data_IF_007712605853
#
_entry.id   IF_007712605853
#
_cell.length_a   1.000
_cell.length_b   1.000
_cell.length_c   1.000
_cell.angle_alpha   90.00
_cell.angle_beta   90.00
_cell.angle_gamma   90.00
#
_symmetry.space_group_name_H-M   'P 1'
#
loop_
_entity.id
_entity.type
_entity.pdbx_description
1 polymer ?
#
# COMPACT_ATOMS: atom_id res chain seq x y z
N UNK A 1 -23.08 14.46 13.11
CA UNK A 1 -22.85 12.86 13.55
C UNK A 1 -23.05 11.90 12.32
N UNK A 2 -21.10 10.97 12.75
CA UNK A 2 -20.93 10.12 11.52
C UNK A 2 -22.66 9.17 11.76
N UNK A 3 -22.63 8.44 10.78
CA UNK A 3 -23.52 7.11 10.96
C UNK A 3 -23.07 6.44 12.10
N UNK A 4 -24.14 5.48 12.64
CA UNK A 4 -23.47 4.15 13.26
C UNK A 4 -23.15 3.48 13.00
N UNK A 5 -21.75 3.06 13.03
CA UNK A 5 -21.52 1.81 11.96
C UNK A 5 -20.47 2.45 10.49
N UNK A 6 -19.97 3.13 10.86
CA UNK A 6 -19.39 4.01 9.95
C UNK A 6 -18.47 4.95 10.06
N UNK A 7 -17.34 4.77 8.81
CA UNK A 7 -16.59 5.99 9.11
C UNK A 7 -16.46 6.79 7.92
N UNK A 8 -16.04 7.97 8.51
CA UNK A 8 -15.58 9.17 7.59
C UNK A 8 -14.57 9.04 6.58
N UNK A 9 -14.49 9.42 5.12
CA UNK A 9 -13.25 9.55 4.07
C UNK A 9 -12.21 9.91 5.19
N UNK A 10 -12.45 11.51 5.80
CA UNK A 10 -10.77 11.72 5.97
C UNK A 10 -10.32 10.99 6.94
N UNK A 11 -11.31 10.27 7.77
CA UNK A 11 -10.23 9.56 8.83
C UNK A 11 -9.47 8.46 8.33
N UNK A 12 -10.28 7.73 7.01
CA UNK A 12 -10.34 6.45 6.65
C UNK A 12 -8.74 6.72 5.65
N UNK A 13 -8.53 7.88 4.68
CA UNK A 13 -7.48 8.27 4.33
C UNK A 13 -6.48 8.25 5.53
N UNK A 14 -6.65 8.77 6.38
CA UNK A 14 -5.41 8.96 7.44
C UNK A 14 -4.91 7.29 7.58
N UNK A 15 -5.61 6.49 7.60
CA UNK A 15 -5.10 4.85 8.31
C UNK A 15 -4.19 4.06 6.90
N UNK A 16 -4.73 4.54 5.43
CA UNK A 16 -4.04 4.32 4.25
C UNK A 16 -2.39 4.20 4.19
N UNK A 17 -2.20 3.10 3.81
CA UNK A 17 -0.94 3.01 3.90
C UNK A 17 0.12 2.50 5.11
N UNK A 18 -0.80 2.53 5.96
CA UNK A 18 -0.20 2.05 7.62
C UNK A 18 -0.72 0.66 7.77
N UNK A 19 0.60 -0.12 8.81
CA UNK A 19 -0.02 -1.33 9.76
C UNK A 19 -1.07 -1.66 9.86
N UNK A 20 -2.16 -0.51 10.56
CA UNK A 20 -3.20 -0.61 11.23
C UNK A 20 -4.20 0.11 10.24
N UNK A 21 -3.86 -0.40 8.90
CA UNK A 21 -5.02 0.36 7.89
C UNK A 21 -6.16 -1.06 7.70
N UNK A 22 -7.34 -0.86 8.05
CA UNK A 22 -8.56 -1.80 8.24
C UNK A 22 -8.58 -2.55 6.58
N UNK A 23 -8.96 -3.70 6.76
CA UNK A 23 -9.06 -5.01 5.86
C UNK A 23 -10.23 -3.71 4.75
N UNK A 24 -9.92 -3.49 3.90
CA UNK A 24 -11.17 -2.91 2.83
C UNK A 24 -11.78 -3.70 1.88
N UNK A 25 -12.86 -3.42 1.92
CA UNK A 25 -13.60 -4.67 0.96
C UNK A 25 -13.96 -4.19 0.06
N UNK A 26 -14.55 -3.73 -1.41
CA UNK A 26 -14.88 -2.71 -2.39
C UNK A 26 -15.94 -4.52 -2.91
N UNK A 27 -17.22 -4.12 -2.25
CA UNK A 27 -18.83 -4.45 -2.68
C UNK A 27 -19.32 -4.07 -4.24
N UNK A 28 -18.88 -3.21 -4.74
CA UNK A 28 -19.70 -2.69 -6.04
C UNK A 28 -19.68 -3.53 -6.78
N UNK A 29 -20.66 -3.44 -7.26
CA UNK A 29 -21.29 -4.47 -8.76
C UNK A 29 -20.65 -4.42 -9.48
N UNK A 30 -20.61 -5.30 -10.94
CA UNK A 30 -19.53 -4.75 -12.42
C UNK A 30 -20.02 -3.56 -12.69
N UNK A 31 -21.65 -3.07 -12.96
CA UNK A 31 -21.70 -1.61 -13.49
C UNK A 31 -21.26 -1.01 -12.42
N UNK A 32 -21.82 -0.63 -11.51
CA UNK A 32 -20.82 0.26 -10.37
C UNK A 32 -19.66 0.68 -10.58
N UNK A 33 -18.70 -0.90 -10.78
CA UNK A 33 -17.56 -0.83 -10.98
C UNK A 33 -16.69 -0.56 -12.60
N UNK A 34 -17.54 -0.62 -13.43
CA UNK A 34 -17.13 -0.09 -14.67
C UNK A 34 -17.30 1.46 -14.82
N UNK A 35 -18.40 2.32 -14.53
CA UNK A 35 -18.26 3.34 -13.74
C UNK A 35 -17.61 4.28 -13.38
N UNK A 36 -16.93 3.63 -12.13
CA UNK A 36 -15.21 3.74 -11.80
C UNK A 36 -14.22 3.05 -11.42
N UNK A 37 -14.03 2.51 -12.52
CA UNK A 37 -12.76 1.16 -12.37
C UNK A 37 -11.73 1.61 -11.59
N UNK A 38 -11.68 2.60 -10.50
CA UNK A 38 -10.63 2.79 -9.86
C UNK A 38 -11.05 1.40 -7.87
N UNK A 39 -9.95 1.64 -7.39
CA UNK A 39 -10.07 1.35 -6.07
C UNK A 39 -9.73 2.43 -4.94
N UNK A 40 -9.89 2.65 -3.76
CA UNK A 40 -9.62 2.82 -3.01
C UNK A 40 -8.03 2.09 -2.68
N UNK A 41 -7.17 2.71 -2.25
CA UNK A 41 -5.82 1.83 -2.19
C UNK A 41 -5.67 0.96 -1.50
N UNK A 42 -5.32 -0.56 -1.51
CA UNK A 42 -5.49 -1.45 -0.44
C UNK A 42 -6.77 -1.92 -0.74
N UNK A 43 -7.56 -1.42 -1.20
CA UNK A 43 -9.27 -2.26 -1.01
C UNK A 43 -9.07 -3.74 -2.13
N UNK A 44 -9.89 -4.52 -1.73
CA UNK A 44 -10.20 -5.70 -2.32
C UNK A 44 -11.12 -5.85 -3.17
N UNK A 45 -11.45 -6.05 -3.99
CA UNK A 45 -12.78 -6.91 -4.38
C UNK A 45 -13.87 -7.79 -3.86
N UNK A 46 -15.12 -7.86 -3.61
CA UNK A 46 -15.55 -9.32 -2.93
C UNK A 46 -16.77 -9.31 -3.54
N UNK A 47 -17.57 -9.86 -4.08
CA UNK A 47 -19.13 -9.72 -4.48
C UNK A 47 -19.93 -9.71 -3.42
N UNK A 48 -21.04 -8.85 -3.27
CA UNK A 48 -21.93 -8.79 -2.44
C UNK A 48 -22.73 -10.17 -2.69
N UNK A 49 -22.96 -10.82 -3.82
CA UNK A 49 -23.59 -11.98 -3.70
C UNK A 49 -22.97 -13.80 -2.87
N UNK A 50 -21.59 -12.93 -2.44
CA UNK A 50 -20.82 -14.41 -2.12
C UNK A 50 -20.80 -14.05 -0.51
N UNK A 51 -21.37 -12.72 -0.12
CA UNK A 51 -20.66 -12.98 1.37
C UNK A 51 -20.36 -13.60 2.18
N UNK A 52 -21.48 -14.76 2.42
CA UNK A 52 -21.75 -16.03 3.56
C UNK A 52 -20.05 -16.91 2.80
N UNK A 53 -19.70 -16.79 1.66
CA UNK A 53 -18.62 -17.63 1.44
C UNK A 53 -16.90 -16.86 2.20
N UNK A 54 -17.00 -15.46 1.95
CA UNK A 54 -15.83 -14.84 1.95
C UNK A 54 -15.72 -14.41 3.84
N UNK A 55 -17.02 -13.78 3.97
CA UNK A 55 -16.93 -12.85 5.29
C UNK A 55 -16.21 -14.04 6.55
N UNK A 56 -16.45 -15.39 6.48
CA UNK A 56 -15.64 -16.03 7.71
C UNK A 56 -13.86 -14.88 7.76
N UNK A 57 -13.32 -15.12 6.52
CA UNK A 57 -12.09 -15.12 6.29
C UNK A 57 -11.89 -13.64 7.01
N UNK A 58 -12.61 -12.77 7.79
CA UNK A 58 -12.34 -11.53 7.92
C UNK A 58 -12.43 -11.87 9.69
N UNK A 59 -12.45 -13.09 10.22
CA UNK A 59 -12.96 -13.22 11.88
C UNK A 59 -11.82 -12.07 12.74
N UNK A 60 -12.49 -11.87 13.47
CA UNK A 60 -11.19 -10.72 14.61
C UNK A 60 -10.53 -9.66 13.43
N UNK A 61 -10.87 -9.24 12.38
CA UNK A 61 -10.09 -8.56 11.72
C UNK A 61 -11.20 -6.80 11.86
N UNK A 62 -10.37 -5.84 11.79
CA UNK A 62 -10.95 -4.50 11.75
C UNK A 62 -11.35 -4.21 10.22
N UNK A 63 -12.85 -4.20 9.84
CA UNK A 63 -13.54 -4.13 8.58
C UNK A 63 -13.54 -2.92 7.67
N UNK A 64 -13.47 -2.17 6.76
CA UNK A 64 -14.02 -1.27 6.35
C UNK A 64 -14.92 -1.86 4.37
N UNK A 65 -16.12 -1.49 5.16
CA UNK A 65 -16.96 -1.98 3.61
C UNK A 65 -17.43 -0.73 2.67
N UNK A 66 -16.82 -0.65 1.54
CA UNK A 66 -16.51 0.17 0.35
C UNK A 66 -17.79 0.01 -0.44
N UNK A 67 -18.89 0.67 -0.67
CA UNK A 67 -19.91 0.38 -1.31
C UNK A 67 -19.98 1.47 -2.49
N UNK A 68 -20.97 1.58 -3.36
CA UNK A 68 -20.88 2.80 -4.32
C UNK A 68 -21.38 4.12 -3.21
N UNK A 69 -22.44 4.30 -2.41
CA UNK A 69 -22.97 5.36 -1.81
C UNK A 69 -23.31 5.46 -0.37
N UNK A 70 -22.42 4.42 -0.01
CA UNK A 70 -22.58 4.20 1.61
C UNK A 70 -23.71 3.54 2.25
N UNK A 71 -24.48 3.35 1.37
CA UNK A 71 -26.28 3.05 1.67
C UNK A 71 -26.37 1.64 2.03
N UNK A 72 -27.34 1.12 1.55
CA UNK A 72 -27.74 -0.24 2.61
C UNK A 72 -27.41 -1.34 1.96
N UNK A 73 -26.56 -2.03 0.88
CA UNK A 73 -25.22 -2.63 0.33
C UNK A 73 -24.32 -2.69 1.09
N UNK A 74 -23.38 -1.18 1.42
CA UNK A 74 -22.71 -1.44 2.71
C UNK A 74 -22.96 -1.57 3.78
N UNK A 75 -24.35 -0.75 4.52
CA UNK A 75 -24.40 -1.46 5.70
C UNK A 75 -24.89 -3.16 6.18
N UNK A 76 -25.31 -3.51 5.04
CA UNK A 76 -25.71 -5.06 4.75
C UNK A 76 -24.67 -6.19 4.96
N UNK A 77 -23.35 -6.08 4.22
CA UNK A 77 -22.04 -6.32 4.24
C UNK A 77 -21.48 -6.43 5.53
N UNK A 78 -21.50 -5.09 5.92
CA UNK A 78 -20.79 -4.69 6.99
C UNK A 78 -21.88 -5.22 8.79
N UNK A 79 -22.93 -5.60 8.54
CA UNK A 79 -23.60 -6.52 9.14
C UNK A 79 -23.56 -7.46 9.45
N UNK A 80 -23.29 -8.38 8.39
CA UNK A 80 -22.75 -9.98 8.03
C UNK A 80 -21.25 -9.67 8.44
N UNK A 81 -20.30 -9.27 8.17
CA UNK A 81 -19.21 -9.17 8.87
C UNK A 81 -19.38 -9.15 10.61
N UNK A 82 -20.07 -8.45 10.75
CA UNK A 82 -20.13 -8.51 12.13
C UNK A 82 -20.87 -9.82 12.67
N UNK A 83 -21.62 -10.06 12.11
CA UNK A 83 -22.26 -11.32 12.54
C UNK A 83 -21.17 -12.98 12.27
N UNK A 84 -19.87 -12.39 11.78
CA UNK A 84 -19.02 -13.37 11.22
C UNK A 84 -17.36 -12.98 12.24
N UNK A 85 -17.80 -12.23 13.32
CA UNK A 85 -16.80 -12.14 14.03
C UNK A 85 -15.89 -10.98 13.60
N UNK A 86 -16.11 -10.04 12.67
CA UNK A 86 -15.05 -8.94 12.55
C UNK A 86 -15.97 -7.51 13.33
N UNK A 87 -15.07 -6.60 13.11
CA UNK A 87 -15.27 -5.35 13.51
C UNK A 87 -15.37 -4.82 12.23
N UNK A 88 -16.21 -4.35 11.98
CA UNK A 88 -16.83 -4.29 10.48
C UNK A 88 -17.51 -2.36 10.47
N UNK A 89 -16.83 -1.76 9.74
CA UNK A 89 -17.40 -0.34 9.70
C UNK A 89 -18.12 -0.57 7.86
N UNK A 90 -18.94 0.71 7.56
CA UNK A 90 -19.30 1.45 5.99
C UNK A 90 -18.20 2.68 6.19
N UNK A 91 -17.86 2.46 4.68
CA UNK A 91 -17.18 3.93 4.15
C UNK A 91 -18.47 5.05 4.01
N UNK A 92 -18.62 6.16 4.90
CA UNK A 92 -19.39 6.90 4.82
C UNK A 92 -19.87 7.71 3.26
N UNK A 93 -20.53 7.61 2.71
CA UNK A 93 -20.49 7.90 1.21
C UNK A 93 -19.46 7.49 0.07
N UNK A 94 -20.07 6.19 0.80
CA UNK A 94 -19.22 5.10 -0.35
C UNK A 94 -17.87 5.74 -1.27
N UNK A 95 -17.65 5.12 -2.85
CA UNK A 95 -16.96 5.65 -3.39
C UNK A 95 -17.05 6.59 -4.03
N UNK A 96 -18.14 7.08 -4.13
CA UNK A 96 -18.64 8.61 -4.66
C UNK A 96 -18.02 9.88 -3.49
N UNK A 97 -18.48 9.09 -2.22
CA UNK A 97 -17.88 10.59 -1.79
C UNK A 97 -16.72 10.55 -1.08
N UNK A 98 -16.03 9.51 -1.60
CA UNK A 98 -14.56 8.87 -1.71
C UNK A 98 -14.14 10.26 -2.74
N UNK A 99 -14.80 9.23 -4.09
CA UNK A 99 -13.95 10.77 -5.22
C UNK A 99 -14.50 12.13 -4.84
N UNK A 100 -15.41 12.44 -4.58
CA UNK A 100 -15.91 13.70 -4.53
C UNK A 100 -15.09 14.43 -3.48
N UNK A 101 -14.10 14.11 -2.29
CA UNK A 101 -13.27 14.31 -1.78
C UNK A 101 -12.43 14.58 -2.00
N UNK A 102 -11.91 14.18 -3.50
CA UNK A 102 -10.73 14.49 -3.81
C UNK A 102 -9.32 13.30 -3.74
N UNK A 103 -9.85 12.27 -2.62
CA UNK A 103 -9.00 11.16 -1.81
C UNK A 103 -8.26 10.78 -2.92
N UNK A 104 -7.34 10.04 -2.80
CA UNK A 104 -6.49 9.29 -3.84
C UNK A 104 -7.44 7.65 -4.18
N UNK A 105 -6.74 7.60 -5.40
CA UNK A 105 -7.70 6.31 -6.14
C UNK A 105 -6.39 5.49 -6.77
N UNK A 106 -6.70 4.07 -6.41
CA UNK A 106 -5.53 2.99 -7.21
C UNK A 106 -6.05 2.60 -8.34
N UNK A 107 -5.20 3.02 -9.70
CA UNK A 107 -5.59 2.63 -10.73
C UNK A 107 -5.62 0.98 -10.76
N UNK A 108 -6.97 0.45 -11.26
CA UNK A 108 -6.60 -1.14 -11.32
C UNK A 108 -6.63 -1.88 -12.79
N UNK A 109 -6.19 -0.77 -13.61
CA UNK A 109 -5.76 -1.07 -15.58
C UNK A 109 -4.12 -1.36 -14.80
N UNK A 110 -3.60 -0.77 -14.18
CA UNK A 110 -1.62 -0.70 -14.22
C UNK A 110 -2.34 -2.31 -13.38
N UNK A 111 -2.69 -2.82 -12.20
CA UNK A 111 -2.89 -4.34 -11.24
C UNK A 111 -3.00 -5.22 -12.03
N UNK A 112 -1.72 -6.06 -12.42
CA UNK A 112 -1.38 -7.45 -12.40
C UNK A 112 -2.76 -8.33 -12.36
N UNK A 113 -3.06 -9.50 -13.20
CA UNK A 113 -4.04 -10.59 -12.61
C UNK A 113 -4.23 -11.16 -11.31
N UNK A 114 -4.91 -11.27 -11.00
CA UNK A 114 -4.89 -11.92 -9.44
C UNK A 114 -5.02 -13.94 -9.79
N UNK A 115 -4.88 -14.05 -8.99
CA UNK A 115 -4.65 -15.70 -8.89
C UNK A 115 -6.13 -16.42 -8.66
N UNK A 116 -6.37 -17.77 -8.69
CA UNK A 116 -7.61 -18.19 -8.46
C UNK A 116 -7.45 -18.17 -6.74
N UNK A 117 -7.08 -17.59 -6.07
CA UNK A 117 -7.08 -16.82 -4.74
C UNK A 117 -7.26 -15.68 -4.40
N UNK A 118 -7.37 -15.08 -5.38
CA UNK A 118 -7.81 -13.49 -5.75
C UNK A 118 -6.48 -12.66 -5.25
N UNK A 119 -5.09 -13.10 -5.49
CA UNK A 119 -3.72 -12.15 -5.27
C UNK A 119 -3.09 -12.05 -6.27
N UNK A 120 -2.10 -10.96 -6.73
CA UNK A 120 -1.06 -10.91 -7.48
C UNK A 120 0.00 -11.75 -6.89
N UNK A 121 0.81 -12.09 -8.12
CA UNK A 121 1.71 -13.10 -8.08
C UNK A 121 3.02 -12.12 -8.44
N UNK A 122 4.12 -11.62 -8.03
CA UNK A 122 5.21 -11.22 -8.63
C UNK A 122 6.60 -11.57 -8.19
N UNK A 123 7.45 -11.68 -9.17
CA UNK A 123 8.61 -11.87 -9.37
C UNK A 123 9.59 -11.14 -9.53
N UNK A 124 11.21 -11.54 -9.20
CA UNK A 124 12.45 -10.74 -8.99
C UNK A 124 13.20 -11.48 -8.31
N UNK A 125 14.78 -10.83 -9.06
CA UNK A 125 15.77 -12.01 -8.70
C UNK A 125 16.15 -11.68 -6.65
N UNK A 126 16.81 -13.11 -6.32
CA UNK A 126 16.87 -13.40 -4.96
C UNK A 126 18.00 -12.10 -4.58
N UNK A 127 17.96 -12.39 -2.89
CA UNK A 127 18.43 -11.20 -2.27
C UNK A 127 18.35 -9.83 -2.47
N UNK A 128 16.81 -9.85 -2.27
CA UNK A 128 16.36 -8.26 -2.12
C UNK A 128 17.09 -7.34 -1.51
N UNK A 129 17.36 -6.19 -2.47
CA UNK A 129 17.95 -4.73 -1.55
C UNK A 129 16.68 -3.85 -1.86
N UNK A 130 16.83 -2.35 -1.17
CA UNK A 130 15.89 -1.63 -1.61
C UNK A 130 14.85 -1.39 -2.72
N UNK A 131 14.75 -1.51 -3.77
CA UNK A 131 13.72 -1.14 -4.56
C UNK A 131 12.89 -2.42 -4.67
N UNK A 132 13.59 -4.01 -4.28
CA UNK A 132 12.79 -5.56 -4.27
C UNK A 132 12.43 -5.29 -2.36
N UNK A 133 12.82 -4.25 -2.06
CA UNK A 133 11.34 -4.39 -0.92
C UNK A 133 10.80 -3.14 -0.25
N UNK A 134 10.95 -2.00 -1.38
CA UNK A 134 10.14 -1.07 -1.20
C UNK A 134 9.19 -1.26 -1.93
N UNK A 135 9.23 -1.82 -3.03
CA UNK A 135 7.88 -2.18 -4.23
C UNK A 135 6.98 -3.36 -3.74
N UNK A 136 7.44 -4.28 -2.69
CA UNK A 136 6.26 -5.25 -2.54
C UNK A 136 5.90 -4.64 -1.25
N UNK A 137 6.34 -3.39 -0.10
CA UNK A 137 5.71 -2.45 0.89
C UNK A 137 4.69 -2.18 0.19
N UNK A 138 4.94 -1.33 -0.86
CA UNK A 138 3.89 -0.22 -1.74
C UNK A 138 2.61 -1.13 -2.12
N UNK A 139 3.14 -2.21 -2.79
CA UNK A 139 2.07 -3.34 -3.37
C UNK A 139 1.21 -3.59 -2.18
N UNK A 140 1.61 -4.53 -1.05
CA UNK A 140 1.17 -4.42 0.43
C UNK A 140 0.32 -3.56 0.56
N UNK A 141 0.66 -2.55 0.40
CA UNK A 141 0.13 -1.10 1.45
C UNK A 141 -0.79 -0.50 0.97
N UNK A 142 -1.17 -0.50 -0.63
CA UNK A 142 -1.79 0.08 -1.57
C UNK A 142 -2.19 -0.37 -2.95
N UNK A 143 -2.09 -1.52 -2.74
CA UNK A 143 -2.72 -2.00 -4.31
C UNK A 143 -3.09 -3.29 -3.69
N UNK A 144 -2.49 -4.37 -3.17
CA UNK A 144 -2.78 -5.97 -2.61
C UNK A 144 -2.49 -6.56 -1.79
N UNK A 145 -3.11 -6.05 -0.46
CA UNK A 145 -2.49 -6.31 1.08
C UNK A 145 -1.97 -8.45 1.14
N UNK A 146 -2.62 -8.65 -0.05
CA UNK A 146 -2.38 -10.60 -0.29
C UNK A 146 -1.18 -10.68 -0.90
N UNK A 147 -0.77 -9.99 -1.30
CA UNK A 147 0.28 -10.04 -3.03
C UNK A 147 1.31 -11.01 -2.39
N UNK A 148 2.23 -11.89 -3.19
CA UNK A 148 2.85 -12.72 -3.49
C UNK A 148 4.21 -12.38 -3.73
N UNK A 149 5.66 -12.74 -3.27
CA UNK A 149 6.39 -12.30 -3.93
C UNK A 149 7.11 -13.92 -3.97
N UNK A 150 8.05 -13.81 -5.37
CA UNK A 150 9.05 -14.78 -5.47
C UNK A 150 10.27 -14.10 -5.96
N UNK A 151 10.92 -14.80 -5.20
CA UNK A 151 13.02 -14.66 -5.20
C UNK A 151 13.33 -15.49 -6.04
N UNK A 152 14.05 -15.64 -7.02
CA UNK A 152 14.57 -16.75 -7.74
C UNK A 152 15.75 -15.97 -8.02
N UNK A 153 16.89 -16.87 -8.68
CA UNK A 153 17.79 -16.21 -9.23
C UNK A 153 17.55 -15.81 -10.90
N UNK A 154 18.58 -14.49 -10.55
CA UNK A 154 18.18 -13.96 -11.84
C UNK A 154 17.90 -14.21 -13.03
N UNK A 155 18.64 -15.05 -13.71
CA UNK A 155 18.48 -16.03 -14.66
C UNK A 155 16.70 -16.56 -15.24
N UNK A 156 16.59 -16.95 -14.08
CA UNK A 156 15.48 -17.76 -14.15
C UNK A 156 14.14 -17.07 -13.47
N UNK A 157 14.17 -15.34 -13.23
CA UNK A 157 13.10 -14.64 -13.48
C UNK A 157 12.00 -14.54 -14.49
N UNK A 158 12.38 -14.64 -15.59
CA UNK A 158 11.38 -14.70 -17.29
C UNK A 158 10.95 -15.89 -17.11
N UNK A 159 11.65 -16.91 -16.92
CA UNK A 159 11.08 -18.60 -17.18
C UNK A 159 10.04 -18.67 -15.74
N UNK A 160 10.52 -17.93 -14.49
CA UNK A 160 9.13 -18.06 -13.55
C UNK A 160 7.99 -17.66 -13.61
N UNK A 161 8.60 -16.48 -14.32
CA UNK A 161 7.32 -15.20 -14.97
C UNK A 161 6.26 -16.05 -15.91
N UNK A 162 7.02 -16.75 -16.74
CA UNK A 162 6.04 -17.09 -17.73
C UNK A 162 5.38 -18.13 -17.37
N UNK A 163 5.81 -19.17 -16.35
CA UNK A 163 5.24 -20.74 -16.24
C UNK A 163 4.43 -20.42 -14.89
N UNK A 164 4.76 -19.24 -14.05
CA UNK A 164 3.61 -19.14 -13.08
C UNK A 164 2.69 -17.88 -13.20
N UNK A 165 3.04 -16.93 -13.89
CA UNK A 165 1.88 -15.77 -14.57
C UNK A 165 2.14 -15.24 -13.64
N UNK A 166 3.50 -14.89 -12.71
CA UNK A 166 4.23 -14.14 -12.23
C UNK A 166 4.95 -12.36 -12.84
N UNK A 167 4.06 -11.60 -12.51
CA UNK A 167 4.30 -10.25 -12.82
C UNK A 167 6.41 -9.50 -12.51
N UNK A 168 6.99 -9.81 -13.27
CA UNK A 168 8.16 -9.37 -13.45
C UNK A 168 8.50 -7.68 -12.61
N UNK A 169 9.20 -8.10 -11.80
CA UNK A 169 9.65 -6.38 -11.22
C UNK A 169 11.10 -6.46 -11.09
N UNK A 170 11.89 -4.97 -11.32
CA UNK A 170 13.45 -4.43 -11.03
C UNK A 170 13.80 -5.59 -12.03
N UNK A 171 14.01 -5.59 -12.86
CA UNK A 171 14.72 -6.23 -13.84
C UNK A 171 15.27 -5.75 -14.94
N UNK A 172 16.37 -5.54 -15.56
CA UNK A 172 17.30 -4.88 -16.97
C UNK A 172 16.64 -6.04 -17.76
N UNK A 173 15.34 -5.55 -18.38
CA UNK A 173 14.89 -5.91 -19.28
C UNK A 173 13.80 -5.46 -20.30
N UNK A 174 13.86 -4.63 -21.42
CA UNK A 174 12.71 -3.38 -21.87
C UNK A 174 11.57 -4.13 -22.01
N UNK A 175 11.47 -5.79 -21.87
CA UNK A 175 9.81 -5.96 -22.22
C UNK A 175 9.16 -5.90 -20.62
N UNK A 176 10.28 -5.70 -19.86
CA UNK A 176 9.50 -5.16 -17.68
C UNK A 176 8.81 -4.07 -18.18
N UNK A 177 7.55 -3.83 -17.91
CA UNK A 177 6.82 -2.70 -17.64
C UNK A 177 7.31 -2.20 -16.06
N UNK A 178 7.84 -2.89 -15.06
CA UNK A 178 7.89 -2.61 -13.96
C UNK A 178 9.14 -2.81 -13.40
N UNK A 179 10.24 -1.49 -13.86
CA UNK A 179 11.18 -1.43 -14.07
C UNK A 179 11.81 -0.10 -13.88
N UNK A 180 13.15 0.38 -13.96
CA UNK A 180 13.45 1.48 -13.81
C UNK A 180 13.49 3.03 -15.67
N UNK A 181 13.07 3.87 -15.15
CA UNK A 181 13.10 4.79 -16.72
C UNK A 181 13.72 5.61 -16.67
N UNK A 182 14.97 5.70 -16.73
CA UNK A 182 15.74 6.74 -16.53
C UNK A 182 16.53 7.07 -15.44
N UNK A 183 16.36 8.37 -14.94
CA UNK A 183 16.58 8.44 -13.64
C UNK A 183 15.75 7.88 -12.13
N UNK A 184 14.47 7.34 -13.11
CA UNK A 184 13.40 6.88 -11.85
C UNK A 184 13.40 5.37 -11.44
N UNK A 185 13.64 4.82 -10.21
CA UNK A 185 13.87 3.45 -9.86
C UNK A 185 12.45 2.93 -10.12
N UNK A 186 12.86 1.17 -10.05
CA UNK A 186 11.22 1.15 -9.96
C UNK A 186 10.28 1.36 -9.03
N UNK A 187 10.69 1.32 -7.80
CA UNK A 187 9.51 1.82 -6.91
C UNK A 187 8.63 3.55 -7.12
N UNK A 188 9.41 4.54 -7.81
CA UNK A 188 8.92 5.31 -8.64
C UNK A 188 7.92 5.25 -9.73
N UNK A 189 8.42 4.70 -10.82
CA UNK A 189 7.57 3.79 -11.96
C UNK A 189 6.00 3.10 -11.46
N UNK A 190 6.47 3.08 -10.28
CA UNK A 190 5.35 1.92 -9.86
C UNK A 190 3.91 2.61 -8.85
N UNK A 191 4.73 3.56 -8.09
CA UNK A 191 3.93 4.88 -7.58
C UNK A 191 3.59 5.93 -9.07
N UNK A 192 4.16 6.49 -9.64
CA UNK A 192 2.99 6.91 -11.16
C UNK A 192 2.14 6.07 -11.72
N UNK A 193 2.82 4.86 -11.82
CA UNK A 193 2.07 3.72 -12.59
C UNK A 193 0.54 2.96 -12.06
N UNK A 194 0.57 3.25 -10.97
CA UNK A 194 -0.64 2.73 -9.55
C UNK A 194 -1.62 3.86 -9.59
N UNK A 195 -1.12 5.47 -10.33
CA UNK A 195 -1.59 6.25 -9.90
C UNK A 195 -1.41 7.04 -8.80
N UNK A 196 -0.87 6.56 -7.98
CA UNK A 196 -0.75 7.02 -6.37
C UNK A 196 0.64 8.34 -6.28
N UNK A 197 0.95 8.60 -7.28
CA UNK A 197 1.81 10.17 -7.26
C UNK A 197 1.32 11.46 -6.55
N UNK A 198 -0.01 11.66 -6.75
CA UNK A 198 -0.65 12.65 -5.71
C UNK A 198 -0.45 12.13 -4.62
N UNK A 199 0.11 11.06 -3.94
CA UNK A 199 -0.49 10.88 -2.50
C UNK A 199 1.50 11.43 -1.79
N UNK A 200 1.69 12.62 -1.11
CA UNK A 200 2.91 13.40 -0.69
C UNK A 200 3.66 12.28 -0.20
N UNK A 201 3.53 11.96 1.38
CA UNK A 201 3.99 10.98 1.59
C UNK A 201 4.66 9.68 0.65
N UNK A 202 3.99 9.22 -0.49
CA UNK A 202 4.74 8.48 -1.32
C UNK A 202 5.76 9.35 -2.57
N UNK A 203 5.30 10.07 -2.69
CA UNK A 203 6.08 11.41 -3.01
C UNK A 203 7.55 11.32 -2.54
N UNK A 204 7.89 11.67 -1.07
CA UNK A 204 9.15 11.79 -0.51
C UNK A 204 9.52 10.56 0.02
N UNK A 205 8.97 9.17 0.21
CA UNK A 205 9.37 8.07 0.37
C UNK A 205 9.90 7.75 -1.00
N UNK A 206 9.71 8.08 -2.13
CA UNK A 206 10.19 7.75 -3.39
C UNK A 206 11.28 8.25 -3.92
N UNK A 207 11.87 9.71 -3.44
CA UNK A 207 12.86 10.56 -3.38
C UNK A 207 14.13 9.57 -2.80
N UNK A 208 13.70 9.71 -1.52
CA UNK A 208 14.60 8.20 -0.38
C UNK A 208 15.23 7.09 -1.47
N UNK A 209 14.48 6.68 -1.76
CA UNK A 209 14.15 5.09 -2.06
C UNK A 209 15.16 5.05 -3.73
N UNK A 210 14.80 5.94 -4.14
CA UNK A 210 15.56 6.50 -5.28
C UNK A 210 16.84 6.94 -5.12
N UNK A 211 17.34 7.48 -4.02
CA UNK A 211 18.40 8.19 -3.52
C UNK A 211 19.59 6.85 -3.22
N UNK A 212 19.02 5.82 -2.47
CA UNK A 212 19.25 4.56 -1.95
C UNK A 212 19.52 3.51 -3.44
N UNK A 213 18.73 3.57 -3.97
CA UNK A 213 18.69 2.51 -5.14
C UNK A 213 19.26 2.77 -6.27
N UNK A 214 19.48 4.15 -6.77
CA UNK A 214 20.01 4.34 -7.82
C UNK A 214 21.60 4.85 -7.59
N UNK A 215 22.23 4.31 -6.64
CA UNK A 215 23.80 5.01 -5.99
C UNK A 215 23.81 6.45 -5.97
N UNK A 216 22.64 7.52 -5.55
CA UNK A 216 22.88 8.97 -5.22
C UNK A 216 22.43 8.97 -3.65
N UNK A 217 23.46 8.08 -3.09
CA UNK A 217 23.38 8.81 -1.11
C UNK A 217 22.64 9.71 -0.90
N UNK A 218 23.19 11.22 -1.44
CA UNK A 218 23.14 12.67 -1.30
C UNK A 218 21.88 12.93 -2.02
N UNK A 219 20.99 12.62 -2.44
CA UNK A 219 19.96 12.74 -3.21
C UNK A 219 18.94 13.44 -2.44
N UNK A 220 18.80 13.00 -1.25
CA UNK A 220 18.09 13.65 0.11
C UNK A 220 18.86 12.74 1.59
N UNK A 221 19.16 13.21 2.47
CA UNK A 221 19.47 13.06 3.70
C UNK A 221 19.46 12.08 4.22
N UNK A 222 18.13 11.15 3.75
CA UNK A 222 17.69 9.82 4.61
C UNK A 222 18.06 8.79 3.69
N UNK A 223 18.50 8.72 2.18
CA UNK A 223 18.89 7.84 1.20
C UNK A 223 20.02 6.96 1.73
N UNK A 224 20.98 8.09 2.26
CA UNK A 224 22.37 6.81 2.91
C UNK A 224 22.07 5.99 4.06
N UNK A 225 20.94 6.57 4.70
CA UNK A 225 20.33 6.13 5.95
C UNK A 225 19.91 4.52 5.43
N UNK A 226 18.87 4.72 4.72
CA UNK A 226 17.97 3.54 4.08
C UNK A 226 18.82 2.83 3.38
N UNK A 227 20.31 3.28 2.40
CA UNK A 227 21.32 1.92 2.08
C UNK A 227 21.66 0.92 2.95
N UNK A 228 22.30 1.88 4.19
CA UNK A 228 22.54 1.22 5.12
C UNK A 228 22.50 0.00 5.55
N UNK A 229 20.76 0.71 6.40
CA UNK A 229 19.48 -0.29 6.71
C UNK A 229 19.44 -1.35 5.80
N UNK A 230 19.23 -1.02 4.81
CA UNK A 230 19.02 -2.51 3.40
C UNK A 230 20.58 -3.42 3.41
N UNK A 231 21.58 -2.84 3.15
CA UNK A 231 22.26 -3.38 3.46
C UNK A 231 22.67 -4.57 4.95
N UNK A 232 22.86 -3.95 5.72
CA UNK A 232 22.78 -4.57 7.35
C UNK A 232 21.20 -5.61 7.15
N UNK A 233 20.14 -5.69 6.66
CA UNK A 233 19.10 -6.18 6.91
C UNK A 233 19.92 -7.84 5.51
N UNK A 234 20.36 -7.19 4.37
CA UNK A 234 20.74 -8.44 3.66
C UNK A 234 21.72 -9.39 4.32
N UNK A 235 22.81 -8.66 5.42
CA UNK A 235 23.92 -9.77 5.63
C UNK A 235 23.08 -10.12 7.05
N UNK A 236 22.02 -9.62 7.41
CA UNK A 236 21.24 -10.50 8.72
C UNK A 236 20.26 -11.66 7.87
N UNK A 237 19.90 -11.91 7.31
CA UNK A 237 18.95 -12.47 6.67
C UNK A 237 19.73 -13.57 5.43
N UNK A 238 19.62 -14.72 5.68
CA UNK A 238 20.26 -15.66 4.72
C UNK A 238 18.86 -15.80 3.55
N UNK A 239 17.38 -15.87 4.34
CA UNK A 239 16.43 -16.18 3.77
C UNK A 239 15.90 -14.98 2.72
N UNK A 240 15.25 -15.43 1.80
CA UNK A 240 14.70 -13.49 1.72
C UNK A 240 13.64 -13.50 1.74
N UNK A 241 12.45 -14.46 2.32
CA UNK A 241 11.21 -14.14 2.98
C UNK A 241 11.29 -13.29 3.97
N UNK A 242 12.04 -13.80 5.00
CA UNK A 242 12.25 -13.06 6.53
C UNK A 242 12.97 -11.97 6.14
N UNK A 243 14.04 -11.77 5.04
CA UNK A 243 14.52 -10.63 5.02
C UNK A 243 13.69 -9.54 4.17
N UNK A 244 12.50 -9.87 3.71
CA UNK A 244 11.02 -9.17 3.15
C UNK A 244 9.83 -8.69 4.39
N UNK A 245 10.06 -9.48 5.17
CA UNK A 245 9.37 -9.12 6.32
C UNK A 245 9.59 -7.99 7.56
N UNK A 246 11.45 -8.51 7.76
CA UNK A 246 11.87 -7.35 8.22
C UNK A 246 12.01 -6.34 7.76
N UNK A 247 12.13 -5.96 6.51
CA UNK A 247 12.00 -5.03 5.66
C UNK A 247 10.69 -4.12 5.83
N UNK A 248 9.62 -4.38 5.52
CA UNK A 248 7.85 -3.85 5.94
C UNK A 248 8.23 -2.88 6.93
N UNK A 249 8.74 -3.00 7.85
CA UNK A 249 8.64 -2.08 9.03
C UNK A 249 9.74 -0.88 8.78
N UNK A 250 10.72 -1.19 8.22
CA UNK A 250 11.62 -0.38 7.99
C UNK A 250 10.71 0.94 6.84
N UNK A 251 10.02 0.20 6.01
CA UNK A 251 9.01 1.35 5.03
C UNK A 251 7.89 1.83 5.66
N UNK A 252 7.29 0.92 6.62
CA UNK A 252 6.27 1.46 7.36
C UNK A 252 6.74 2.90 8.09
N UNK A 253 7.89 2.63 9.05
CA UNK A 253 8.30 3.68 9.47
C UNK A 253 9.33 5.00 9.10
N UNK A 254 9.46 4.45 7.83
CA UNK A 254 9.73 5.75 6.67
C UNK A 254 8.23 6.44 6.12
N UNK A 255 7.31 5.68 5.58
CA UNK A 255 6.32 6.28 5.03
C UNK A 255 5.35 7.30 5.92
N UNK A 256 5.91 6.59 7.62
CA UNK A 256 4.76 6.84 8.58
C UNK A 256 5.79 8.72 8.30
N UNK A 257 7.05 8.74 8.91
CA UNK A 257 7.58 10.00 9.01
C UNK A 257 7.35 10.88 7.43
N UNK A 258 7.63 10.08 6.49
CA UNK A 258 7.29 10.83 5.22
C UNK A 258 6.01 11.88 5.42
N UNK A 259 4.93 11.37 5.86
CA UNK A 259 3.11 11.88 5.59
C UNK A 259 3.15 12.73 7.19
N UNK A 260 3.52 12.74 8.11
CA UNK A 260 2.97 13.59 9.46
C UNK A 260 4.54 13.63 10.39
N UNK A 261 5.52 13.17 9.97
CA UNK A 261 6.71 13.77 10.80
C UNK A 261 7.89 14.21 10.57
N UNK A 262 7.59 15.20 9.08
CA UNK A 262 9.00 15.52 8.48
C UNK A 262 9.51 17.05 9.40
N UNK A 263 8.60 17.73 10.16
CA UNK A 263 9.15 19.09 10.98
C UNK A 263 9.51 18.71 12.37
N UNK A 264 9.08 17.68 12.64
CA UNK A 264 9.99 16.76 14.26
C UNK A 264 11.30 16.69 14.37
N UNK A 265 11.57 17.84 15.09
CA UNK A 265 13.12 17.96 15.54
C UNK A 265 13.78 16.69 16.89
N UNK A 266 14.12 16.49 17.28
CA UNK A 266 14.98 15.87 18.37
C UNK A 266 16.05 16.45 19.12
N UNK A 267 15.50 17.47 19.31
CA UNK A 267 16.38 18.03 20.42
C UNK A 267 16.21 18.10 21.94
N UNK A 268 17.15 18.11 22.47
CA UNK A 268 17.03 17.85 24.27
C UNK A 268 16.43 19.28 24.59
N UNK A 269 16.23 20.00 23.90
CA UNK A 269 15.46 21.78 24.66
C UNK A 269 13.92 21.49 24.43
N UNK A 270 13.69 20.60 23.34
CA UNK A 270 11.96 20.56 23.52
C UNK A 270 11.16 20.70 24.91
N UNK A 271 11.73 20.38 25.50
CA UNK A 271 10.85 20.27 27.38
C UNK A 271 10.40 21.48 27.56
N UNK A 272 10.61 22.77 27.23
CA UNK A 272 10.69 24.11 27.32
C UNK A 272 8.88 24.37 27.20
N UNK A 273 7.63 25.18 28.31
CA UNK A 273 6.73 25.18 27.77
C UNK A 273 6.55 26.36 27.12
N UNK A 274 6.31 26.79 26.07
CA UNK A 274 6.08 28.19 25.45
C UNK A 274 5.70 29.07 26.76
N UNK A 275 6.65 30.10 26.53
CA UNK A 275 5.79 31.36 27.33
C UNK A 275 4.40 31.59 26.90
N UNK A 276 3.51 32.41 27.24
CA UNK A 276 2.17 32.32 26.79
C UNK A 276 2.94 34.23 26.85
N UNK A 277 2.34 34.81 25.47
CA UNK A 277 2.68 35.91 25.01
C UNK A 277 1.52 36.96 25.51
N UNK A 278 2.14 38.02 26.83
CA UNK A 278 1.38 38.79 27.15
C UNK A 278 0.86 40.02 26.12
N UNK A 279 0.06 39.81 26.21
CA UNK A 279 -0.65 41.31 24.93
C UNK A 279 -0.48 42.40 26.13
N UNK A 280 0.21 43.28 25.46
CA UNK A 280 0.15 44.88 25.72
C UNK A 280 -0.58 45.39 24.88
#
# INVERSE_FOLDING_TARGET
>A
MPAINAIAADKLVRLLGTPRSPAMIDIRNDAEFDAEPRLIPGAVRRAFTSIPDWAPDFGDASVIVVCNDGGAAGHGAAAWLRQAGADADVLDGGVIGWVGSGHPLLDTAAVPPRDAAGRTLWVTRARPKVDRIACPWLIRRFVDPHAMFLFVPAPEVAGVAARMGATPFDIEDAAVRWTHDGELCTFDVMVEGFGLGAVDGLARLAAIVRGADTGRPNLVPEAAGLLAISLGLSRMYPDDLEQLDAGIAVYDALYRWCRDATDETHDWTSHKPAKSRVRA
#
